data_IF_441461275548
#
_entry.id   IF_441461275548
#
_cell.length_a   1.000
_cell.length_b   1.000
_cell.length_c   1.000
_cell.angle_alpha   90.00
_cell.angle_beta   90.00
_cell.angle_gamma   90.00
#
_symmetry.space_group_name_H-M   'P 1'
#
loop_
_entity.id
_entity.type
_entity.pdbx_description
1 polymer ?
#
# COMPACT_ATOMS: atom_id res chain seq x y z
N UNK A 1 -2.36 -23.82 15.96
CA UNK A 1 -2.06 -23.55 14.71
C UNK A 1 -3.07 -21.72 14.85
N UNK A 2 -2.45 -20.73 15.61
CA UNK A 2 -3.36 -18.97 15.72
C UNK A 2 -3.67 -18.94 14.47
N UNK A 3 -4.80 -18.83 14.06
CA UNK A 3 -5.60 -18.30 12.87
C UNK A 3 -4.89 -16.85 12.57
N UNK A 4 -3.96 -16.36 11.73
CA UNK A 4 -3.11 -15.42 11.18
C UNK A 4 -4.28 -14.35 10.52
N UNK A 5 -5.23 -14.75 9.75
CA UNK A 5 -6.70 -14.09 9.70
C UNK A 5 -7.19 -13.46 10.42
N UNK A 6 -7.50 -13.67 11.82
CA UNK A 6 -8.17 -13.37 12.77
C UNK A 6 -6.99 -11.92 13.39
N UNK A 7 -5.69 -11.93 13.55
CA UNK A 7 -5.34 -11.08 13.75
C UNK A 7 -4.70 -10.43 13.24
N UNK A 8 -4.39 -10.00 11.52
CA UNK A 8 -4.29 -9.18 10.07
C UNK A 8 -5.83 -8.27 10.39
N UNK A 9 -6.79 -9.00 10.43
CA UNK A 9 -7.76 -8.12 10.37
C UNK A 9 -8.52 -7.04 11.64
N UNK A 10 -8.10 -7.68 13.01
CA UNK A 10 -8.16 -7.00 14.02
C UNK A 10 -7.00 -5.61 14.03
N UNK A 11 -6.04 -6.20 13.50
CA UNK A 11 -4.85 -5.08 13.22
C UNK A 11 -5.31 -4.15 12.57
N UNK A 12 -6.18 -4.39 11.31
CA UNK A 12 -6.38 -2.79 10.17
C UNK A 12 -7.28 -2.12 10.92
N UNK A 13 -7.98 -2.97 11.68
CA UNK A 13 -9.87 -2.08 12.38
C UNK A 13 -9.33 -1.18 13.24
N UNK A 14 -7.90 -2.01 13.82
CA UNK A 14 -7.59 -0.83 15.31
C UNK A 14 -6.82 0.06 14.36
N UNK A 15 -5.82 0.12 13.12
CA UNK A 15 -5.01 1.24 12.80
C UNK A 15 -5.94 2.50 12.08
N UNK A 16 -7.57 1.74 11.17
CA UNK A 16 -8.25 2.45 10.98
C UNK A 16 -8.80 3.32 12.06
N UNK A 17 -9.45 2.76 13.42
CA UNK A 17 -9.93 3.25 14.58
C UNK A 17 -8.78 4.09 15.19
N UNK A 18 -7.84 4.25 15.24
CA UNK A 18 -6.38 5.21 15.14
C UNK A 18 -6.55 6.42 14.97
N UNK A 19 -7.02 6.49 13.30
CA UNK A 19 -6.47 7.10 12.25
C UNK A 19 -7.94 8.03 12.35
N UNK A 20 -9.17 7.05 12.74
CA UNK A 20 -10.16 8.01 12.88
C UNK A 20 -10.20 8.87 14.19
N UNK A 21 -9.46 8.19 15.32
CA UNK A 21 -9.25 9.24 16.55
C UNK A 21 -8.30 10.29 16.07
N UNK A 22 -7.42 10.24 15.42
CA UNK A 22 -6.56 11.42 14.77
C UNK A 22 -7.11 12.05 14.19
N UNK A 23 -7.74 12.24 13.54
CA UNK A 23 -8.40 13.07 12.41
C UNK A 23 -9.72 14.11 13.30
N UNK A 24 -10.47 13.03 14.11
CA UNK A 24 -11.26 14.09 14.89
C UNK A 24 -10.56 15.19 15.95
N UNK A 25 -9.81 14.06 16.80
CA UNK A 25 -10.07 14.70 18.06
C UNK A 25 -8.31 15.25 17.92
N UNK A 26 -7.34 15.27 17.17
CA UNK A 26 -5.85 16.05 17.08
C UNK A 26 -6.01 17.36 15.70
N UNK A 27 -6.77 17.16 15.20
CA UNK A 27 -6.30 17.76 13.41
C UNK A 27 -7.78 18.42 14.17
N UNK A 28 -8.88 18.28 14.41
CA UNK A 28 -10.44 18.91 14.19
C UNK A 28 -10.94 18.83 12.56
N UNK A 29 -10.61 18.06 12.00
CA UNK A 29 -11.17 17.78 10.40
C UNK A 29 -12.54 18.36 10.39
N UNK A 30 -13.20 19.25 9.53
CA UNK A 30 -14.21 20.08 9.22
C UNK A 30 -15.23 18.99 9.56
N UNK A 31 -14.84 17.92 8.69
CA UNK A 31 -15.81 16.41 8.75
C UNK A 31 -15.90 16.05 10.07
N UNK A 32 -15.09 16.28 11.24
CA UNK A 32 -15.34 15.17 12.21
C UNK A 32 -16.50 15.13 12.72
N UNK A 33 -17.23 15.63 13.08
CA UNK A 33 -18.75 14.82 13.28
C UNK A 33 -19.28 13.80 12.36
N UNK A 34 -19.08 14.35 10.71
CA UNK A 34 -19.48 12.74 10.17
C UNK A 34 -18.88 12.02 10.38
N UNK A 35 -17.95 11.59 10.22
CA UNK A 35 -16.27 10.94 10.35
C UNK A 35 -16.75 9.92 11.68
N UNK A 36 -17.30 10.65 12.83
CA UNK A 36 -17.42 10.28 14.25
C UNK A 36 -18.91 9.43 14.19
N UNK A 37 -20.07 9.47 13.19
CA UNK A 37 -20.95 8.98 12.90
C UNK A 37 -21.14 7.85 11.99
N UNK A 38 -20.18 7.67 11.15
CA UNK A 38 -19.84 7.19 10.20
C UNK A 38 -19.53 5.48 10.77
N UNK A 39 -20.25 4.58 10.28
CA UNK A 39 -19.96 3.20 10.06
C UNK A 39 -18.67 2.98 9.77
N UNK A 40 -18.18 2.28 10.13
CA UNK A 40 -16.62 1.29 9.45
C UNK A 40 -17.20 -0.18 9.00
N UNK A 41 -17.01 0.32 7.84
CA UNK A 41 -17.42 -1.51 6.79
C UNK A 41 -16.29 -1.64 6.51
N UNK A 42 -16.21 -2.67 6.68
CA UNK A 42 -14.67 -3.74 6.06
C UNK A 42 -15.02 -3.69 4.57
N UNK A 43 -14.41 -2.93 3.47
CA UNK A 43 -14.12 -3.13 2.38
C UNK A 43 -13.70 -4.23 1.74
N UNK A 44 -15.07 -4.99 1.25
CA UNK A 44 -14.11 -6.60 0.41
C UNK A 44 -13.69 -5.91 -1.31
N UNK A 45 -12.81 -5.57 -1.39
CA UNK A 45 -11.50 -5.56 -2.17
C UNK A 45 -11.26 -7.06 -2.97
N UNK A 46 -11.39 -6.92 -4.39
CA UNK A 46 -11.11 -7.70 -5.29
C UNK A 46 -9.98 -8.49 -5.14
N UNK A 47 -8.65 -8.10 -5.13
CA UNK A 47 -7.72 -8.21 -4.67
C UNK A 47 -6.49 -8.87 -3.33
N UNK A 48 -8.04 -8.43 -2.28
CA UNK A 48 -7.77 -9.11 -1.03
C UNK A 48 -6.94 -10.56 -1.10
N UNK A 49 -5.87 -10.87 -0.38
CA UNK A 49 -5.18 -12.31 -0.96
C UNK A 49 -5.07 -12.56 0.76
N UNK A 50 -5.26 -13.62 1.42
CA UNK A 50 -5.01 -13.94 2.12
C UNK A 50 -3.72 -14.81 3.01
N UNK A 51 -2.67 -15.08 1.64
CA UNK A 51 -1.54 -16.30 1.63
C UNK A 51 -0.68 -15.66 1.22
N UNK A 52 -0.17 -14.06 0.91
CA UNK A 52 0.68 -13.85 0.42
C UNK A 52 1.80 -12.72 1.35
N UNK A 53 2.37 -13.18 1.84
CA UNK A 53 3.39 -12.55 2.77
C UNK A 53 4.24 -12.12 1.94
N UNK A 54 4.74 -12.30 1.00
CA UNK A 54 5.70 -11.19 0.15
C UNK A 54 5.42 -10.03 -0.57
N UNK A 55 4.14 -9.86 -1.20
CA UNK A 55 3.75 -8.54 -1.29
C UNK A 55 2.55 -8.13 -1.16
N UNK A 56 2.24 -8.13 -0.07
CA UNK A 56 1.27 -7.56 0.30
C UNK A 56 1.45 -6.10 0.46
N UNK A 57 2.51 -5.26 0.94
CA UNK A 57 2.86 -4.12 0.84
C UNK A 57 2.63 -3.49 -0.45
N UNK A 58 2.74 -4.38 -1.79
CA UNK A 58 2.59 -4.05 -3.38
C UNK A 58 0.84 -3.89 -3.31
N UNK A 59 0.07 -4.54 -2.67
CA UNK A 59 -1.03 -4.64 -3.06
C UNK A 59 -1.53 -3.35 -1.96
N UNK A 60 -0.91 -3.08 -0.66
CA UNK A 60 -1.23 -1.98 -0.05
C UNK A 60 -1.09 -0.60 -0.74
N UNK A 61 0.29 -0.53 -1.14
CA UNK A 61 0.56 0.89 -1.74
C UNK A 61 0.07 0.96 -3.00
N UNK A 62 -0.88 -0.16 -3.55
CA UNK A 62 -1.43 0.20 -5.33
C UNK A 62 -2.70 0.97 -4.80
N UNK A 63 -3.36 -0.20 -4.22
CA UNK A 63 -4.95 0.68 -3.47
C UNK A 63 -4.36 2.28 -2.73
N UNK A 64 -3.71 2.30 -2.35
CA UNK A 64 -3.37 3.63 -1.89
C UNK A 64 -3.62 4.61 -2.60
N UNK A 65 -2.57 4.33 -3.75
CA UNK A 65 -1.96 5.31 -4.93
C UNK A 65 -3.55 5.24 -6.09
N UNK A 66 -4.16 3.98 -6.13
CA UNK A 66 -5.55 4.21 -6.82
C UNK A 66 -6.34 4.68 -6.59
N UNK A 67 -6.62 4.39 -5.01
CA UNK A 67 -7.55 5.21 -4.29
C UNK A 67 -8.46 6.69 -4.86
N UNK A 68 -9.54 6.98 -5.35
CA UNK A 68 -9.78 8.04 -5.99
C UNK A 68 -11.41 8.36 -4.78
N UNK A 69 -11.35 7.61 -3.68
CA UNK A 69 -12.68 8.37 -3.19
C UNK A 69 -13.49 7.96 -3.89
N UNK A 70 -14.35 6.80 -4.26
CA UNK A 70 -15.00 6.75 -5.12
C UNK A 70 -15.98 5.18 -4.22
N UNK A 71 -17.20 4.78 -4.18
CA UNK A 71 -17.91 4.37 -3.40
C UNK A 71 -17.36 2.93 -3.99
N UNK A 72 -16.46 2.22 -3.29
CA UNK A 72 -16.46 0.71 -2.67
C UNK A 72 -16.61 -0.33 -3.63
N UNK A 73 -18.00 -0.32 -4.69
CA UNK A 73 -18.89 -1.83 -5.01
C UNK A 73 -17.99 -2.19 -6.55
N UNK A 74 -17.09 -0.58 -7.16
CA UNK A 74 -16.00 -0.57 -8.44
C UNK A 74 -14.95 -0.60 -8.50
N UNK A 75 -14.09 -0.51 -7.64
CA UNK A 75 -13.01 -0.63 -7.27
C UNK A 75 -12.24 -1.41 -7.71
N UNK A 76 -11.53 -1.32 -9.10
CA UNK A 76 -10.75 -1.66 -9.74
C UNK A 76 -8.81 -1.63 -9.57
N UNK A 77 -8.34 -2.19 -8.93
CA UNK A 77 -6.93 -2.13 -8.28
C UNK A 77 -6.29 -2.45 -9.62
N UNK A 78 -6.55 -2.87 -10.78
CA UNK A 78 -6.03 -3.02 -11.94
C UNK A 78 -5.03 -4.45 -12.27
N UNK A 79 -5.47 -5.27 -11.27
CA UNK A 79 -4.81 -6.60 -10.84
C UNK A 79 -5.43 -7.76 -12.11
N UNK A 80 -4.83 -8.79 -12.84
CA UNK A 80 -5.47 -9.54 -13.38
C UNK A 80 -5.70 -10.73 -13.13
N UNK A 81 -6.86 -11.35 -13.16
CA UNK A 81 -7.61 -12.45 -12.67
C UNK A 81 -6.40 -13.66 -12.70
N UNK A 82 -5.86 -13.98 -13.58
CA UNK A 82 -4.92 -14.78 -13.93
C UNK A 82 -4.05 -14.61 -12.83
N UNK A 83 -3.10 -16.03 -12.28
CA UNK A 83 -2.09 -15.54 -11.47
C UNK A 83 -0.62 -15.49 -11.79
N UNK A 84 -0.60 -15.98 -12.73
CA UNK A 84 0.76 -15.77 -13.56
C UNK A 84 0.90 -14.15 -14.06
N UNK A 85 0.01 -14.06 -14.61
CA UNK A 85 0.18 -12.20 -14.75
C UNK A 85 0.28 -11.58 -13.77
N UNK A 86 -0.53 -11.70 -12.60
CA UNK A 86 -0.77 -11.53 -11.18
C UNK A 86 0.69 -10.82 -10.36
N UNK A 87 1.59 -12.28 -10.47
CA UNK A 87 2.99 -12.20 -10.21
C UNK A 87 3.74 -11.04 -11.19
N UNK A 88 3.64 -11.27 -12.06
CA UNK A 88 4.19 -10.43 -13.48
C UNK A 88 3.95 -9.03 -12.78
N UNK A 89 2.63 -8.64 -12.83
CA UNK A 89 2.20 -7.29 -12.21
C UNK A 89 2.99 -6.88 -10.79
N UNK A 90 3.38 -7.65 -9.91
CA UNK A 90 3.52 -7.60 -8.91
C UNK A 90 5.20 -7.15 -8.64
N UNK A 91 6.11 -7.73 -9.39
CA UNK A 91 7.06 -7.72 -9.97
C UNK A 91 7.46 -6.59 -10.66
N UNK A 92 7.15 -5.96 -11.52
CA UNK A 92 6.73 -4.36 -12.07
C UNK A 92 6.34 -3.74 -11.03
N UNK A 93 5.48 -3.27 -10.06
CA UNK A 93 5.16 -2.58 -9.38
C UNK A 93 6.12 -2.39 -8.60
N UNK A 94 6.83 -3.67 -7.56
CA UNK A 94 7.76 -3.66 -6.51
C UNK A 94 9.06 -3.09 -7.50
N UNK A 95 9.21 -3.36 -8.68
CA UNK A 95 10.50 -2.37 -9.32
C UNK A 95 10.35 -0.70 -9.32
N UNK A 96 8.89 -0.62 -9.45
CA UNK A 96 8.40 0.69 -9.59
C UNK A 96 8.11 1.38 -8.41
N UNK A 97 7.69 0.87 -7.26
CA UNK A 97 7.89 1.45 -6.12
C UNK A 97 9.22 1.95 -5.30
N UNK A 98 9.99 0.45 -5.47
CA UNK A 98 11.58 0.43 -5.02
C UNK A 98 12.17 1.41 -5.64
N UNK A 99 12.24 1.80 -6.90
CA UNK A 99 12.36 2.81 -7.67
C UNK A 99 12.21 4.18 -6.87
N UNK A 100 10.80 4.68 -6.99
CA UNK A 100 10.40 5.67 -6.95
C UNK A 100 10.78 6.25 -5.07
N UNK A 101 10.78 5.04 -4.36
CA UNK A 101 11.27 5.18 -2.88
C UNK A 101 13.01 5.54 -2.40
N UNK A 102 13.64 4.62 -3.38
CA UNK A 102 15.21 5.10 -3.26
C UNK A 102 15.44 5.79 -4.25
N UNK A 103 14.46 6.96 -5.26
CA UNK A 103 15.00 8.18 -5.37
C UNK A 103 14.30 9.31 -4.76
N UNK A 104 13.38 8.71 -4.11
CA UNK A 104 12.61 10.26 -3.39
C UNK A 104 13.38 11.22 -2.60
N UNK A 105 13.46 12.38 -2.87
CA UNK A 105 13.79 13.49 -1.99
C UNK A 105 13.85 13.68 -0.85
N UNK A 106 13.21 12.85 0.11
CA UNK A 106 12.68 12.08 1.48
C UNK A 106 13.89 11.38 1.69
N UNK A 107 14.43 10.82 0.83
CA UNK A 107 15.26 9.43 1.50
C UNK A 107 16.64 10.28 1.28
N UNK A 108 16.87 10.18 3.03
CA UNK A 108 18.40 10.75 2.94
C UNK A 108 19.66 10.03 2.65
N UNK A 109 19.21 8.77 2.21
CA UNK A 109 20.33 7.84 1.31
C UNK A 109 20.59 8.26 -0.28
N UNK A 110 19.31 8.81 -0.86
CA UNK A 110 19.32 8.83 -2.15
C UNK A 110 20.36 8.94 -2.56
N UNK A 111 21.74 10.47 -2.10
CA UNK A 111 22.65 10.42 -3.62
C UNK A 111 23.46 9.28 -3.47
N UNK A 112 23.64 8.66 -1.87
CA UNK A 112 24.45 7.42 -2.06
C UNK A 112 23.99 6.61 -2.83
N UNK A 113 22.90 5.63 -3.12
CA UNK A 113 22.21 4.77 -3.70
C UNK A 113 22.28 5.36 -5.33
N UNK A 114 22.14 6.34 -5.84
CA UNK A 114 22.32 7.10 -6.93
C UNK A 114 23.75 6.49 -7.63
N UNK A 115 25.24 7.12 -6.57
CA UNK A 115 26.26 6.87 -6.80
C UNK A 115 26.60 5.79 -7.18
N UNK A 116 26.32 4.57 -6.36
CA UNK A 116 26.60 3.19 -6.23
C UNK A 116 26.09 2.46 -7.39
N UNK A 117 24.15 2.78 -8.56
CA UNK A 117 23.78 2.78 -9.09
C UNK A 117 25.07 3.11 -10.10
N UNK A 118 24.92 4.29 -10.25
CA UNK A 118 26.29 4.42 -11.48
C UNK A 118 27.60 3.70 -11.26
N UNK A 119 28.41 4.05 -10.69
CA UNK A 119 29.15 2.77 -10.91
C UNK A 119 29.15 1.41 -10.85
N UNK A 120 27.60 0.67 -10.72
CA UNK A 120 27.78 -0.50 -10.78
C UNK A 120 27.30 -1.09 -13.04
N UNK A 121 26.21 0.85 -13.14
CA UNK A 121 26.74 0.63 -14.93
C UNK A 121 27.64 0.94 -15.48
N UNK A 122 28.44 1.33 -14.41
CA UNK A 122 29.99 1.83 -15.17
C UNK A 122 30.55 0.57 -15.61
N UNK A 123 30.58 -0.47 -14.27
CA UNK A 123 31.32 -2.02 -14.56
C UNK A 123 31.22 -2.41 -15.57
N UNK A 124 29.47 -2.14 -15.61
CA UNK A 124 28.83 -3.34 -17.08
C UNK A 124 29.14 -3.34 -18.31
N UNK A 125 29.52 -2.43 -18.68
CA UNK A 125 30.47 -1.43 -19.97
C UNK A 125 31.33 -1.79 -20.10
N UNK A 126 32.04 -2.48 -19.14
CA UNK A 126 33.69 -2.80 -19.57
C UNK A 126 33.92 -3.87 -19.59
#
# INVERSE_FOLDING_TARGET
MLDITGVMIADYISVIRLQKIYLIDVLGHPKAAEIKASQIEKLRISCATTKNFVDCGIFVMRHMKMFMGNHTRAWDCGFPKDERAKKTKCSLLRKKYAYKMLTCDINRHKDRVLKEANDLDNETHK
#
